data_IF_870906256414
#
_entry.id   IF_870906256414
#
_cell.length_a   1.000
_cell.length_b   1.000
_cell.length_c   1.000
_cell.angle_alpha   90.00
_cell.angle_beta   90.00
_cell.angle_gamma   90.00
#
_symmetry.space_group_name_H-M   'P 1'
#
loop_
_entity.id
_entity.type
_entity.pdbx_description
1 polymer ?
#
# COMPACT_ATOMS: atom_id res chain seq x y z
N UNK A 1 32.55 -41.11 -12.05
CA UNK A 1 33.45 -40.83 -10.32
C UNK A 1 33.43 -39.32 -10.57
N UNK A 2 32.53 -38.72 -10.04
CA UNK A 2 32.43 -37.49 -8.93
C UNK A 2 33.59 -37.16 -8.46
N UNK A 3 34.17 -35.69 -8.84
CA UNK A 3 34.36 -35.10 -8.32
C UNK A 3 33.99 -33.67 -7.86
N UNK A 4 33.70 -33.59 -6.85
CA UNK A 4 33.07 -32.03 -5.98
C UNK A 4 33.94 -31.04 -6.06
N UNK A 5 33.40 -29.69 -5.94
CA UNK A 5 34.17 -28.93 -5.80
C UNK A 5 35.35 -28.43 -6.30
N UNK A 6 35.26 -26.72 -6.67
CA UNK A 6 35.30 -25.88 -6.32
C UNK A 6 34.96 -24.27 -7.37
N UNK A 7 35.34 -23.11 -6.82
CA UNK A 7 34.84 -21.82 -7.08
C UNK A 7 33.34 -21.71 -7.81
N UNK A 8 32.54 -21.14 -6.80
CA UNK A 8 32.14 -19.45 -5.93
C UNK A 8 32.75 -18.67 -7.57
N UNK A 9 31.14 -18.70 -8.35
CA UNK A 9 31.27 -17.23 -8.65
C UNK A 9 29.76 -16.43 -8.36
N UNK A 10 29.57 -16.33 -7.38
CA UNK A 10 28.11 -15.69 -7.02
C UNK A 10 28.01 -13.57 -7.87
N UNK A 11 27.76 -14.22 -9.10
CA UNK A 11 27.27 -12.37 -9.74
C UNK A 11 25.87 -12.29 -8.75
N UNK A 12 26.16 -11.52 -7.95
CA UNK A 12 24.87 -10.96 -7.47
C UNK A 12 24.37 -9.87 -8.85
N UNK A 13 23.83 -10.50 -9.85
CA UNK A 13 23.19 -9.46 -10.42
C UNK A 13 21.83 -8.03 -9.47
N UNK A 14 22.72 -7.39 -9.17
CA UNK A 14 22.04 -5.87 -8.58
C UNK A 14 21.37 -5.85 -9.91
N UNK A 15 20.12 -6.17 -10.23
CA UNK A 15 18.84 -5.51 -11.17
C UNK A 15 18.29 -4.34 -10.76
N UNK A 16 19.06 -3.01 -11.06
CA UNK A 16 18.38 -1.68 -10.87
C UNK A 16 17.39 -1.72 -11.71
N UNK A 17 16.26 -1.85 -11.42
CA UNK A 17 15.26 -1.37 -11.75
C UNK A 17 14.71 -0.09 -12.18
N UNK A 18 15.30 0.55 -13.00
CA UNK A 18 14.94 2.20 -13.07
C UNK A 18 13.40 2.58 -13.21
N UNK A 19 13.05 2.56 -12.03
CA UNK A 19 11.59 2.92 -12.11
C UNK A 19 11.32 4.31 -12.62
N UNK A 20 10.51 4.55 -13.81
CA UNK A 20 10.42 5.58 -14.52
C UNK A 20 9.45 6.42 -13.54
N UNK A 21 9.54 7.56 -12.90
CA UNK A 21 8.52 8.22 -12.25
C UNK A 21 7.33 9.03 -13.58
N UNK A 22 6.29 8.54 -12.87
CA UNK A 22 5.20 8.99 -13.82
C UNK A 22 3.63 8.57 -13.54
N UNK A 23 2.78 8.90 -14.16
CA UNK A 23 1.40 8.81 -13.75
C UNK A 23 1.37 6.72 -13.85
N UNK A 24 1.24 6.42 -13.08
CA UNK A 24 0.96 5.04 -13.25
C UNK A 24 -0.34 4.47 -12.44
N UNK A 25 -1.11 3.49 -12.75
CA UNK A 25 -1.89 2.62 -12.54
C UNK A 25 -1.65 1.60 -10.96
N UNK A 26 -2.14 2.20 -9.89
CA UNK A 26 -1.82 2.06 -9.12
C UNK A 26 -3.16 1.08 -8.12
N UNK A 27 -3.34 -0.07 -6.92
CA UNK A 27 -4.37 -0.15 -6.28
C UNK A 27 -3.35 -0.09 -4.78
N UNK A 28 -4.71 -0.51 -4.16
CA UNK A 28 -4.89 0.51 -3.04
C UNK A 28 -5.93 -0.05 -2.27
N UNK A 29 -5.82 -0.27 -0.68
CA UNK A 29 -6.94 -0.26 0.19
C UNK A 29 -6.21 -0.04 1.33
N UNK A 30 -7.39 0.86 2.07
CA UNK A 30 -7.51 1.55 3.67
C UNK A 30 -7.80 0.60 4.56
N UNK A 31 -6.95 0.57 5.70
CA UNK A 31 -7.74 -0.03 6.94
C UNK A 31 -7.50 0.94 7.83
N UNK A 32 -8.72 1.27 8.80
CA UNK A 32 -9.02 1.88 10.04
C UNK A 32 -8.85 0.73 11.31
N UNK A 33 -8.07 1.32 12.51
CA UNK A 33 -8.87 0.74 13.54
C UNK A 33 -8.77 1.95 14.41
N UNK A 34 -9.95 1.31 15.20
CA UNK A 34 -10.22 1.68 17.23
C UNK A 34 -9.61 1.36 17.60
N UNK A 35 -9.53 2.03 18.42
CA UNK A 35 -8.90 1.63 20.33
C UNK A 35 -9.69 1.59 20.71
N UNK A 36 -10.53 2.34 20.97
CA UNK A 36 -11.52 2.67 21.98
C UNK A 36 -12.97 1.15 21.85
N UNK A 37 -12.58 0.99 20.41
CA UNK A 37 -14.35 -0.33 20.66
C UNK A 37 -13.72 -1.90 19.74
N UNK A 38 -12.11 -1.79 19.58
CA UNK A 38 -11.88 -2.88 19.37
C UNK A 38 -12.19 -3.00 17.98
N UNK A 39 -13.03 -1.86 17.27
CA UNK A 39 -13.66 -1.81 15.65
C UNK A 39 -12.53 -1.12 14.71
N UNK A 40 -12.31 -2.30 13.39
CA UNK A 40 -11.78 -2.37 12.60
C UNK A 40 -12.24 -1.98 11.31
N UNK A 41 -11.89 -1.28 10.48
CA UNK A 41 -12.48 -0.90 8.64
C UNK A 41 -11.84 -1.70 7.88
N UNK A 42 -11.97 -2.41 6.81
CA UNK A 42 -11.63 -2.82 5.70
C UNK A 42 -11.95 -1.64 4.49
N UNK A 43 -11.53 -1.21 3.54
CA UNK A 43 -12.09 -0.83 2.07
C UNK A 43 -11.78 -1.80 1.42
N UNK A 44 -12.49 -1.84 0.65
CA UNK A 44 -12.18 -2.73 -1.00
C UNK A 44 -10.68 -2.14 -1.47
N UNK A 45 -10.36 -3.37 -2.19
CA UNK A 45 -9.35 -2.15 -2.85
C UNK A 45 -9.46 -1.93 -4.25
N UNK A 46 -9.23 -0.56 -4.24
CA UNK A 46 -9.06 0.47 -5.50
C UNK A 46 -8.17 0.52 -6.34
N UNK A 47 -8.40 0.37 -7.78
CA UNK A 47 -7.84 0.97 -8.67
C UNK A 47 -7.74 2.16 -9.14
N UNK A 48 -6.45 3.16 -8.98
CA UNK A 48 -6.04 4.41 -9.47
C UNK A 48 -5.36 4.39 -10.16
N UNK A 49 -5.77 5.42 -11.60
CA UNK A 49 -4.87 5.09 -12.84
C UNK A 49 -4.19 6.62 -12.85
N UNK A 50 -4.41 7.70 -12.05
CA UNK A 50 -3.89 9.15 -12.40
C UNK A 50 -2.69 8.97 -10.90
N UNK A 51 -2.56 7.61 -10.42
CA UNK A 51 -1.17 8.47 -9.21
C UNK A 51 0.13 8.49 -9.61
N UNK A 52 0.69 9.06 -8.67
CA UNK A 52 2.11 9.39 -8.91
C UNK A 52 3.16 8.37 -8.43
N UNK A 53 3.58 8.12 -8.99
CA UNK A 53 4.54 6.66 -8.38
C UNK A 53 6.28 7.68 -8.80
N UNK A 54 6.92 7.64 -7.59
CA UNK A 54 8.54 8.27 -7.76
C UNK A 54 9.66 7.17 -8.43
N UNK A 55 10.72 7.55 -8.87
CA UNK A 55 11.68 6.74 -9.13
C UNK A 55 12.20 6.12 -8.07
N UNK A 56 11.86 6.23 -6.76
CA UNK A 56 12.70 4.91 -5.58
C UNK A 56 11.36 4.23 -5.71
N UNK A 57 10.31 4.45 -6.06
CA UNK A 57 8.66 3.22 -5.86
C UNK A 57 7.92 3.31 -5.00
N UNK A 58 7.84 4.59 -4.09
CA UNK A 58 7.04 5.61 -3.31
C UNK A 58 5.93 6.05 -3.72
N UNK A 59 4.36 5.68 -3.76
CA UNK A 59 3.84 6.31 -3.81
C UNK A 59 3.84 8.19 -3.35
N UNK A 60 3.29 8.78 -4.09
CA UNK A 60 3.12 10.28 -4.20
C UNK A 60 1.96 10.90 -2.84
N UNK A 61 2.17 11.38 -2.51
CA UNK A 61 1.28 11.79 -1.10
C UNK A 61 0.82 10.82 -0.62
N UNK A 62 1.37 9.66 -0.14
CA UNK A 62 1.03 8.11 0.57
C UNK A 62 -0.21 8.62 1.77
N UNK A 63 0.29 9.95 2.83
CA UNK A 63 -0.05 9.84 3.79
C UNK A 63 -1.40 10.60 3.69
N UNK A 64 -1.82 11.27 2.62
CA UNK A 64 -2.71 12.19 2.00
C UNK A 64 -4.04 11.52 1.78
N UNK A 65 -3.41 9.99 1.63
CA UNK A 65 -4.77 9.01 1.19
C UNK A 65 -5.47 7.73 2.26
N UNK A 66 -4.44 8.24 2.96
CA UNK A 66 -4.78 7.87 4.48
C UNK A 66 -5.49 9.48 5.61
N UNK A 67 -5.73 10.28 5.17
CA UNK A 67 -6.37 11.21 5.65
C UNK A 67 -7.64 11.33 5.25
N UNK A 68 -7.69 11.22 3.68
CA UNK A 68 -8.86 11.14 2.64
C UNK A 68 -9.83 9.86 3.49
N UNK A 69 -9.48 8.62 4.06
CA UNK A 69 -10.25 7.37 4.62
C UNK A 69 -10.54 7.88 6.11
N UNK A 70 -9.56 9.01 6.78
CA UNK A 70 -9.51 8.75 8.50
C UNK A 70 -10.84 10.36 8.13
N UNK A 71 -10.85 11.15 7.34
CA UNK A 71 -11.93 12.51 7.12
C UNK A 71 -13.32 11.83 7.09
N UNK A 72 -13.42 10.67 5.81
CA UNK A 72 -14.08 9.92 5.62
C UNK A 72 -15.11 9.79 6.99
N UNK A 73 -14.12 8.44 7.90
CA UNK A 73 -14.45 7.81 9.05
C UNK A 73 -14.99 8.78 9.89
N UNK A 74 -14.20 10.22 10.57
CA UNK A 74 -14.44 11.07 11.51
C UNK A 74 -15.99 11.78 10.49
N UNK A 75 -16.23 12.28 9.17
CA UNK A 75 -17.54 12.19 8.92
C UNK A 75 -19.38 11.16 9.47
N UNK A 76 -18.48 9.93 9.64
CA UNK A 76 -19.21 9.25 10.13
C UNK A 76 -19.57 8.87 11.57
N UNK A 77 -18.75 9.70 12.26
CA UNK A 77 -18.75 9.43 13.83
C UNK A 77 -17.63 8.76 13.93
N UNK A 78 -16.70 8.20 13.33
CA UNK A 78 -14.95 7.54 13.42
C UNK A 78 -14.00 8.12 14.04
N UNK A 79 -14.09 9.63 14.72
CA UNK A 79 -13.07 10.56 14.22
C UNK A 79 -11.95 10.03 15.15
N UNK A 80 -11.53 9.20 16.43
CA UNK A 80 -10.24 8.43 16.80
C UNK A 80 -9.64 7.32 15.97
N UNK A 81 -10.09 6.75 14.66
CA UNK A 81 -9.84 5.89 14.26
C UNK A 81 -7.96 5.94 13.54
N UNK A 82 -7.62 5.01 13.87
CA UNK A 82 -5.61 5.00 13.37
C UNK A 82 -5.83 4.53 11.67
N UNK A 83 -5.86 5.57 10.68
CA UNK A 83 -6.03 5.27 9.46
C UNK A 83 -4.72 4.84 8.90
N UNK A 84 -4.63 3.96 7.88
CA UNK A 84 -3.60 3.41 7.23
C UNK A 84 -3.86 2.93 5.63
N UNK A 85 -3.48 3.69 4.75
CA UNK A 85 -3.58 3.18 2.93
C UNK A 85 -2.54 2.25 2.48
N UNK A 86 -2.66 0.76 2.50
CA UNK A 86 -1.92 0.13 1.93
C UNK A 86 -1.92 0.08 0.33
N UNK A 87 -0.73 0.25 -0.86
CA UNK A 87 -0.73 0.32 -2.05
C UNK A 87 0.47 -0.49 -2.71
N UNK A 88 -0.10 -1.18 -3.80
CA UNK A 88 1.18 -1.70 -4.85
C UNK A 88 0.61 -1.00 -6.36
N UNK A 89 1.81 -1.63 -7.31
CA UNK A 89 1.27 -1.18 -8.38
C UNK A 89 1.32 -2.61 -9.20
N UNK A 90 0.97 -3.62 -8.74
CA UNK A 90 0.61 -4.79 -9.30
C UNK A 90 -0.48 -5.36 -8.32
N UNK A 91 -1.79 -5.97 -8.93
CA UNK A 91 -2.70 -6.45 -8.37
C UNK A 91 -2.90 -8.08 -7.52
N UNK A 92 -1.69 -8.71 -7.87
CA UNK A 92 -1.48 -9.76 -6.91
C UNK A 92 -0.73 -9.30 -5.67
N UNK A 93 0.34 -8.25 -5.39
CA UNK A 93 0.73 -7.98 -4.45
C UNK A 93 -0.15 -7.33 -3.36
N UNK A 94 -1.31 -6.12 -3.99
CA UNK A 94 -1.97 -5.37 -3.20
C UNK A 94 -2.93 -6.51 -2.59
N UNK A 95 -3.24 -7.87 -3.45
CA UNK A 95 -4.45 -8.63 -3.08
C UNK A 95 -3.65 -9.55 -1.83
N UNK A 96 -2.09 -9.86 -1.79
CA UNK A 96 -1.44 -10.82 -1.26
C UNK A 96 -0.99 -9.50 0.38
N UNK A 97 -0.66 -8.45 0.08
CA UNK A 97 -1.22 -7.91 1.48
C UNK A 97 -2.55 -7.41 2.11
N UNK A 98 -3.88 -7.59 1.46
CA UNK A 98 -4.50 -7.03 1.92
C UNK A 98 -5.19 -8.44 2.78
N UNK A 99 -5.01 -9.84 2.05
CA UNK A 99 -4.89 -11.11 2.80
C UNK A 99 -4.41 -11.12 3.80
N UNK A 100 -3.12 -10.94 3.74
CA UNK A 100 -2.31 -10.73 5.22
C UNK A 100 -2.26 -10.39 6.10
N UNK A 101 -3.32 -8.38 5.70
CA UNK A 101 -3.74 -7.85 6.92
C UNK A 101 -4.89 -8.10 7.29
N UNK A 102 -5.84 -8.39 6.65
CA UNK A 102 -7.29 -9.43 6.83
C UNK A 102 -6.94 -10.80 8.00
N UNK A 103 -5.90 -11.42 7.74
CA UNK A 103 -5.33 -12.71 8.84
C UNK A 103 -5.07 -12.42 9.86
N UNK A 104 -4.49 -11.17 10.31
CA UNK A 104 -4.05 -10.76 11.86
C UNK A 104 -5.11 -10.29 12.28
N UNK A 105 -6.44 -10.12 11.75
CA UNK A 105 -7.70 -9.42 12.46
C UNK A 105 -8.42 -10.75 12.28
N UNK A 106 -7.92 -12.05 12.41
CA UNK A 106 -8.75 -13.44 12.60
C UNK A 106 -9.99 -13.57 11.83
N UNK A 107 -9.64 -12.18 10.43
CA UNK A 107 -10.25 -12.58 9.26
C UNK A 107 -9.71 -13.41 8.43
N UNK A 108 -10.16 -14.96 7.92
CA UNK A 108 -9.65 -15.90 7.49
C UNK A 108 -10.92 -16.65 6.94
N UNK A 109 -11.19 -16.64 5.58
CA UNK A 109 -11.90 -17.42 4.89
C UNK A 109 -11.58 -19.19 4.86
N UNK A 110 -12.57 -19.76 5.30
CA UNK A 110 -12.97 -21.35 5.39
C UNK A 110 -11.78 -22.05 6.16
N UNK A 111 -10.72 -20.96 7.00
CA UNK A 111 -9.90 -21.48 8.28
C UNK A 111 -11.15 -20.84 9.88
N UNK A 112 -11.09 -22.50 10.44
CA UNK A 112 -11.38 -21.91 12.26
C UNK A 112 -10.38 -21.41 12.38
N UNK A 113 -10.31 -20.29 13.15
CA UNK A 113 -9.01 -19.78 14.03
C UNK A 113 -9.56 -19.99 15.38
N UNK A 114 -8.02 -20.91 16.02
CA UNK A 114 -8.23 -20.66 17.15
C UNK A 114 -8.31 -19.55 18.11
N UNK A 115 -7.98 -18.76 17.79
CA UNK A 115 -8.06 -17.53 18.88
C UNK A 115 -9.79 -16.50 18.57
N UNK A 116 -10.59 -16.49 19.55
CA UNK A 116 -12.14 -15.62 19.15
C UNK A 116 -11.56 -14.82 18.78
N UNK A 117 -12.02 -14.15 17.90
CA UNK A 117 -12.36 -12.75 17.34
C UNK A 117 -13.05 -11.62 18.39
N UNK A 118 -12.24 -10.94 18.77
CA UNK A 118 -12.27 -9.34 19.56
C UNK A 118 -12.94 -8.48 19.16
N UNK A 119 -12.28 -8.16 17.46
CA UNK A 119 -12.36 -6.87 16.91
C UNK A 119 -13.68 -6.68 16.20
N UNK A 120 -14.68 -6.02 16.07
CA UNK A 120 -15.89 -5.41 15.02
C UNK A 120 -15.24 -5.45 14.21
N UNK A 121 -15.46 -5.84 12.53
CA UNK A 121 -14.77 -5.89 11.38
C UNK A 121 -16.12 -5.59 10.54
N UNK A 122 -15.86 -4.00 9.90
CA UNK A 122 -16.54 -3.61 9.09
C UNK A 122 -15.82 -3.97 7.61
N UNK A 123 -16.47 -3.44 6.58
CA UNK A 123 -16.19 -3.20 5.25
C UNK A 123 -16.42 -2.19 4.29
N UNK A 124 -16.06 -1.29 3.81
CA UNK A 124 -16.50 -0.12 2.89
C UNK A 124 -16.45 -0.77 1.81
N UNK A 125 -17.38 -0.91 0.91
CA UNK A 125 -17.09 -0.92 -0.51
C UNK A 125 -16.72 0.39 -1.05
N UNK A 126 -16.83 -0.01 -2.57
CA UNK A 126 -16.27 0.88 -3.59
C UNK A 126 -17.37 2.45 -3.52
N UNK A 127 -18.84 1.63 -3.80
CA UNK A 127 -19.62 2.84 -3.75
C UNK A 127 -19.97 3.53 -2.47
N UNK A 128 -19.23 3.26 -1.20
CA UNK A 128 -19.80 4.07 0.15
C UNK A 128 -17.96 5.04 0.07
N UNK A 129 -17.28 4.66 -0.24
CA UNK A 129 -15.80 5.34 -0.48
C UNK A 129 -14.95 5.38 -1.73
N UNK A 130 -14.39 6.43 -2.00
CA UNK A 130 -13.57 6.38 -2.93
C UNK A 130 -12.24 7.09 -2.96
N UNK A 131 -11.18 6.67 -3.32
CA UNK A 131 -9.87 7.22 -3.08
C UNK A 131 -9.78 8.39 -4.57
N UNK A 132 -9.42 9.32 -3.82
CA UNK A 132 -8.86 10.48 -4.86
C UNK A 132 -6.94 10.73 -5.07
N UNK A 133 -6.89 10.75 -6.31
CA UNK A 133 -5.40 10.73 -6.94
C UNK A 133 -4.73 12.43 -6.61
N UNK A 134 -3.72 12.35 -5.74
CA UNK A 134 -2.95 12.77 -5.53
C UNK A 134 -1.64 13.11 -5.95
N UNK A 135 -2.01 14.48 -6.86
CA UNK A 135 -1.39 14.93 -8.21
C UNK A 135 0.06 16.21 -7.51
N UNK A 136 1.22 16.22 -7.69
CA UNK A 136 1.97 17.53 -7.47
C UNK A 136 1.02 18.48 -8.26
N UNK A 137 1.47 19.45 -7.20
CA UNK A 137 1.69 20.82 -8.11
C UNK A 137 2.68 20.74 -9.01
N UNK A 138 2.94 21.59 -10.31
CA UNK A 138 3.57 22.29 -10.80
C UNK A 138 4.95 22.89 -10.17
N UNK A 139 5.32 23.38 -9.24
CA UNK A 139 5.95 23.53 -8.69
C UNK A 139 6.76 22.75 -7.65
N UNK A 140 6.10 20.86 -6.88
CA UNK A 140 7.04 20.30 -6.61
C UNK A 140 7.73 19.08 -7.82
N UNK A 141 7.29 19.52 -8.93
CA UNK A 141 8.25 18.70 -9.72
C UNK A 141 9.73 19.31 -9.67
N UNK A 142 10.62 18.25 -8.82
CA UNK A 142 12.08 18.28 -8.93
C UNK A 142 12.14 18.20 -10.16
N UNK A 143 12.67 19.18 -10.53
CA UNK A 143 13.77 18.95 -12.32
C UNK A 143 14.77 18.04 -11.51
N UNK A 144 15.18 17.10 -12.21
CA UNK A 144 16.39 16.38 -12.34
C UNK A 144 17.83 17.16 -12.18
N UNK A 145 18.40 16.24 -11.11
CA UNK A 145 19.70 17.32 -10.64
C UNK A 145 20.71 16.59 -11.64
N UNK A 146 21.14 17.18 -12.46
CA UNK A 146 22.14 16.60 -13.53
C UNK A 146 23.39 16.05 -12.68
N UNK A 147 23.52 15.18 -12.57
CA UNK A 147 24.76 14.56 -12.15
C UNK A 147 26.18 15.42 -13.10
N UNK A 148 26.84 16.09 -12.38
CA UNK A 148 27.92 16.67 -12.53
C UNK A 148 29.08 15.59 -13.02
N UNK A 149 29.46 15.30 -14.51
CA UNK A 149 30.48 14.15 -14.75
C UNK A 149 31.80 15.05 -13.78
N UNK A 150 32.33 14.20 -12.85
CA UNK A 150 33.81 14.45 -12.53
C UNK A 150 35.00 15.04 -14.14
N UNK A 151 35.70 15.24 -14.10
CA UNK A 151 36.63 15.77 -14.85
C UNK A 151 37.95 14.91 -14.51
#
# INVERSE_FOLDING_TARGET
>A
MRLKTLLLTACAFFVCAAASAGNNKVYLYGFAASFNDSTVYFTDIQELDSAVVDRGGFLYGRDSYSYQLRDYLASKGFEHATCVTMWATKRDVIEKKFQNMRSRYGVVFGKKTKKKNTYTIKYLTTDEFHYQAIIPDESQIVAPVKSRKKK
#
